data_IF_924438871594
#
_entry.id   IF_924438871594
#
_cell.length_a   1.000
_cell.length_b   1.000
_cell.length_c   1.000
_cell.angle_alpha   90.00
_cell.angle_beta   90.00
_cell.angle_gamma   90.00
#
_symmetry.space_group_name_H-M   'P 1'
#
loop_
_entity.id
_entity.type
_entity.pdbx_description
1 polymer ?
#
# COMPACT_ATOMS: atom_id res chain seq x y z
N UNK A 1 13.84 -1.17 -5.54
CA UNK A 1 14.67 -2.13 -4.63
C UNK A 1 14.53 -0.65 -2.98
N UNK A 2 14.76 0.05 -3.60
CA UNK A 2 14.85 1.14 -2.74
C UNK A 2 13.55 0.89 -1.44
N UNK A 3 12.37 1.39 -2.15
CA UNK A 3 11.77 1.24 -1.12
C UNK A 3 11.52 -0.23 -0.03
N UNK A 4 11.21 -1.16 -1.13
CA UNK A 4 11.84 -3.13 -0.31
C UNK A 4 12.75 -2.76 0.67
N UNK A 5 13.47 -2.43 0.67
CA UNK A 5 14.96 -1.79 1.52
C UNK A 5 14.48 -1.17 3.19
N UNK A 6 14.12 -0.35 2.21
CA UNK A 6 13.31 1.00 3.72
C UNK A 6 12.43 0.38 4.02
N UNK A 7 11.64 -0.65 3.78
CA UNK A 7 10.28 -1.81 4.30
C UNK A 7 10.59 -2.43 5.00
N UNK A 8 12.00 -3.15 4.44
CA UNK A 8 12.80 -4.21 5.74
C UNK A 8 13.25 -3.76 6.93
N UNK A 9 14.07 -2.13 6.68
CA UNK A 9 14.35 -1.35 7.88
C UNK A 9 13.33 -1.03 8.64
N UNK A 10 11.61 -0.37 8.02
CA UNK A 10 11.40 0.02 8.75
C UNK A 10 10.48 -0.90 9.66
N UNK A 11 10.58 -2.15 9.26
CA UNK A 11 9.74 -3.54 9.90
C UNK A 11 10.79 -3.87 11.02
N UNK A 12 12.07 -3.86 11.10
CA UNK A 12 13.37 -4.00 11.98
C UNK A 12 12.40 -2.92 13.68
N UNK A 13 12.24 -1.68 12.82
CA UNK A 13 12.48 -0.58 13.60
C UNK A 13 11.18 -0.94 14.42
N UNK A 14 10.12 -1.36 13.80
CA UNK A 14 8.76 -1.07 14.29
C UNK A 14 8.73 -2.00 15.20
N UNK A 15 9.37 -3.36 14.58
CA UNK A 15 9.36 -4.84 15.79
C UNK A 15 10.08 -5.07 17.26
N UNK A 16 11.06 -3.91 16.87
CA UNK A 16 12.01 -3.29 18.49
C UNK A 16 11.23 -2.49 18.97
N UNK A 17 10.59 -1.35 18.64
CA UNK A 17 9.66 -0.43 18.87
C UNK A 17 8.04 -1.50 20.30
N UNK A 18 7.33 -2.64 19.18
CA UNK A 18 6.77 -3.19 20.07
C UNK A 18 7.36 -4.20 21.09
N UNK A 19 8.63 -4.29 21.10
CA UNK A 19 9.21 -4.81 22.40
C UNK A 19 9.22 -4.23 23.46
N UNK A 20 9.98 -2.73 23.08
CA UNK A 20 10.44 -1.71 23.96
C UNK A 20 9.02 -1.16 24.74
N UNK A 21 7.83 -0.66 23.93
CA UNK A 21 6.90 -0.21 24.50
C UNK A 21 5.80 -0.98 25.10
N UNK A 22 6.10 -2.26 25.17
CA UNK A 22 4.98 -2.93 26.79
C UNK A 22 6.57 -3.54 27.49
N UNK A 23 7.61 -4.35 26.79
CA UNK A 23 8.67 -4.56 27.53
C UNK A 23 9.37 -3.82 28.66
N UNK A 24 9.09 -2.70 28.10
CA UNK A 24 10.49 -1.59 28.74
C UNK A 24 12.37 -2.16 28.74
N UNK A 25 12.38 -2.69 27.60
CA UNK A 25 13.48 -3.04 26.86
C UNK A 25 14.76 -1.30 26.75
N UNK A 26 14.25 -0.46 26.31
CA UNK A 26 14.99 0.87 26.05
C UNK A 26 14.64 1.58 27.08
N UNK A 27 15.32 2.61 26.61
CA UNK A 27 15.62 3.97 27.45
C UNK A 27 14.64 4.51 26.59
N UNK A 28 13.65 5.70 27.35
CA UNK A 28 12.51 6.24 26.72
C UNK A 28 12.88 7.86 25.70
N UNK A 29 14.44 7.56 25.70
CA UNK A 29 14.91 8.40 24.87
C UNK A 29 15.20 7.74 23.32
N UNK A 30 15.16 6.62 23.63
CA UNK A 30 15.52 5.60 22.28
C UNK A 30 13.64 5.26 21.58
N UNK A 31 12.75 5.79 22.04
CA UNK A 31 11.34 5.82 21.84
C UNK A 31 11.23 7.30 20.34
N UNK A 32 12.12 8.04 20.38
CA UNK A 32 12.28 9.41 18.90
C UNK A 32 12.32 8.45 17.70
N UNK A 33 13.25 7.48 17.88
CA UNK A 33 13.47 6.55 16.79
C UNK A 33 12.24 6.03 15.79
N UNK A 34 11.70 5.49 17.04
CA UNK A 34 10.81 4.91 16.41
C UNK A 34 9.55 5.23 15.81
N UNK A 35 9.61 6.56 15.96
CA UNK A 35 8.95 7.68 14.72
C UNK A 35 8.51 7.51 13.02
N UNK A 36 10.24 6.85 13.39
CA UNK A 36 10.75 6.66 11.69
C UNK A 36 10.22 5.25 11.30
N UNK A 37 9.30 4.54 12.34
CA UNK A 37 8.63 3.48 11.62
C UNK A 37 7.64 3.69 10.31
N UNK A 38 6.79 4.38 11.08
CA UNK A 38 5.07 4.56 10.00
C UNK A 38 6.42 5.20 8.55
N UNK A 39 7.25 6.54 8.61
CA UNK A 39 7.55 7.56 8.05
C UNK A 39 7.94 6.57 6.54
N UNK A 40 9.15 5.11 7.22
CA UNK A 40 10.02 4.45 6.08
C UNK A 40 8.85 3.31 5.59
N UNK A 41 7.68 2.97 6.25
CA UNK A 41 6.52 2.11 5.62
C UNK A 41 6.03 3.05 4.93
N UNK A 42 4.92 4.26 5.05
CA UNK A 42 4.40 4.89 4.40
C UNK A 42 5.26 5.96 3.44
N UNK A 43 6.40 6.46 3.24
CA UNK A 43 6.39 7.34 2.44
C UNK A 43 8.15 6.26 2.02
N UNK A 44 8.54 5.37 2.31
CA UNK A 44 9.69 4.90 1.85
C UNK A 44 9.38 3.75 1.12
N UNK A 45 8.58 2.79 1.32
CA UNK A 45 7.89 2.01 0.89
C UNK A 45 6.81 2.02 0.35
N UNK A 46 5.84 2.43 0.62
CA UNK A 46 4.50 2.56 -0.66
C UNK A 46 4.69 3.62 -1.36
N UNK A 47 4.77 5.08 -0.76
CA UNK A 47 5.12 5.94 -1.67
C UNK A 47 5.96 5.51 -2.71
N UNK A 48 7.26 5.19 -2.32
CA UNK A 48 8.38 5.14 -3.43
C UNK A 48 7.84 4.00 -3.94
N UNK A 49 7.64 3.03 -4.07
CA UNK A 49 7.21 1.66 -4.58
C UNK A 49 5.72 2.55 -6.12
N UNK A 50 5.04 2.90 -5.78
CA UNK A 50 3.97 3.62 -6.17
C UNK A 50 4.51 4.71 -7.02
N UNK A 51 5.16 5.38 -6.53
CA UNK A 51 6.00 6.08 -7.38
C UNK A 51 6.89 5.65 -9.02
N UNK A 52 7.24 4.50 -8.64
CA UNK A 52 8.32 3.25 -9.55
C UNK A 52 7.80 2.51 -10.92
N UNK A 53 6.37 2.37 -10.39
CA UNK A 53 5.20 2.03 -10.57
C UNK A 53 4.73 2.57 -11.23
N UNK A 54 4.43 3.53 -10.96
CA UNK A 54 3.43 4.59 -11.83
C UNK A 54 4.14 5.41 -12.71
N UNK A 55 5.67 5.32 -12.93
CA UNK A 55 6.03 5.99 -13.74
C UNK A 55 6.74 4.98 -14.66
N UNK A 56 6.28 3.79 -14.93
CA UNK A 56 6.80 2.56 -15.73
C UNK A 56 5.26 2.24 -16.10
N UNK A 57 4.59 2.12 -15.12
CA UNK A 57 3.26 1.58 -15.66
C UNK A 57 1.94 2.24 -16.49
N UNK A 58 2.12 3.11 -15.84
CA UNK A 58 0.99 4.47 -16.61
C UNK A 58 1.05 4.96 -18.31
N UNK A 59 3.05 5.10 -18.23
CA UNK A 59 2.85 5.38 -19.59
C UNK A 59 2.84 4.22 -20.69
N UNK A 60 2.98 2.86 -20.01
CA UNK A 60 2.86 2.01 -20.89
C UNK A 60 1.11 1.35 -21.23
N UNK A 61 0.62 1.26 -20.12
CA UNK A 61 -0.83 1.33 -20.23
C UNK A 61 -1.61 2.30 -21.57
N UNK A 62 -0.88 3.61 -21.71
CA UNK A 62 -1.43 4.29 -22.68
C UNK A 62 -0.03 4.75 -23.77
N UNK A 63 0.74 3.24 -24.24
CA UNK A 63 1.59 3.26 -25.35
C UNK A 63 2.18 5.02 -25.25
N UNK A 64 2.83 5.43 -24.76
CA UNK A 64 3.15 6.82 -24.48
C UNK A 64 4.62 6.66 -23.73
N UNK A 65 5.92 7.28 -24.00
CA UNK A 65 7.21 7.19 -22.87
C UNK A 65 6.97 8.68 -21.80
N UNK A 66 7.46 8.23 -20.83
CA UNK A 66 7.36 8.88 -19.45
C UNK A 66 7.54 10.44 -19.77
N UNK A 67 6.97 11.63 -19.87
CA UNK A 67 7.11 12.75 -20.03
C UNK A 67 8.47 13.77 -19.91
N UNK A 68 9.14 13.00 -18.66
CA UNK A 68 10.61 12.98 -18.42
C UNK A 68 11.44 12.60 -16.99
N UNK A 69 12.46 11.72 -17.97
CA UNK A 69 13.13 10.72 -17.02
C UNK A 69 13.90 11.84 -15.97
N UNK A 70 14.16 12.99 -16.29
CA UNK A 70 14.70 14.13 -15.35
C UNK A 70 13.91 14.73 -14.08
N UNK A 71 13.01 14.98 -14.48
CA UNK A 71 12.26 15.15 -13.31
C UNK A 71 11.65 13.84 -12.73
N UNK A 72 11.68 13.03 -13.09
CA UNK A 72 10.91 11.65 -12.49
C UNK A 72 12.17 11.19 -11.84
N UNK A 73 13.49 11.95 -12.11
CA UNK A 73 14.91 10.81 -10.91
C UNK A 73 14.59 12.53 -10.14
N UNK A 74 14.01 13.24 -10.33
CA UNK A 74 14.06 14.56 -9.17
C UNK A 74 13.47 14.38 -8.03
N UNK A 75 11.93 13.76 -8.10
CA UNK A 75 10.82 13.84 -7.67
C UNK A 75 11.68 12.31 -6.80
N UNK A 76 12.22 11.48 -7.40
CA UNK A 76 12.55 10.48 -6.86
C UNK A 76 13.75 10.90 -5.58
N UNK A 77 14.68 11.42 -5.70
CA UNK A 77 15.55 12.15 -5.09
C UNK A 77 14.96 13.00 -3.53
N UNK A 78 14.39 13.82 -4.22
CA UNK A 78 13.49 14.84 -3.26
C UNK A 78 12.95 13.63 -2.11
N UNK A 79 11.52 12.87 -3.04
CA UNK A 79 11.00 12.01 -1.45
C UNK A 79 12.30 11.09 -0.80
N UNK A 80 13.38 10.47 -1.62
CA UNK A 80 14.51 9.62 -0.65
C UNK A 80 15.11 10.81 0.27
N UNK A 81 15.57 11.67 0.33
CA UNK A 81 16.15 13.01 1.00
C UNK A 81 15.14 13.18 2.24
N UNK A 82 14.18 13.39 1.94
CA UNK A 82 12.89 13.69 2.52
C UNK A 82 12.80 12.86 4.14
N UNK A 83 13.08 11.53 3.48
CA UNK A 83 13.36 10.60 4.93
C UNK A 83 14.63 10.53 5.19
N UNK A 84 15.48 10.72 4.67
CA UNK A 84 17.28 11.09 5.06
C UNK A 84 16.87 12.10 5.82
N UNK A 85 16.26 13.28 5.76
CA UNK A 85 16.33 14.14 6.71
C UNK A 85 15.08 13.69 7.93
N UNK A 86 14.13 13.04 7.81
CA UNK A 86 13.42 12.43 9.20
C UNK A 86 14.43 11.52 10.15
N UNK A 87 14.97 10.60 8.79
CA UNK A 87 15.82 10.16 9.84
C UNK A 87 17.02 10.25 10.65
N UNK A 88 17.72 11.56 10.07
CA UNK A 88 18.93 12.70 11.00
C UNK A 88 18.21 12.96 12.10
N UNK A 89 16.90 13.58 12.01
CA UNK A 89 15.86 14.52 12.89
C UNK A 89 16.13 13.51 13.37
N UNK A 90 15.38 12.15 13.55
CA UNK A 90 15.02 11.36 14.82
C UNK A 90 16.75 11.09 15.47
N UNK A 91 17.30 10.80 14.86
CA UNK A 91 18.83 10.62 15.55
C UNK A 91 19.54 11.88 16.43
N UNK A 92 19.55 12.94 15.59
CA UNK A 92 20.21 14.20 16.48
C UNK A 92 19.02 14.90 17.52
N UNK A 93 18.21 14.19 17.46
CA UNK A 93 16.69 15.13 18.48
C UNK A 93 16.59 16.67 18.02
N UNK A 94 17.01 17.00 16.84
CA UNK A 94 16.34 18.20 16.54
C UNK A 94 15.30 18.37 15.11
N UNK A 95 14.19 19.16 15.56
CA UNK A 95 13.33 19.12 14.66
C UNK A 95 13.33 19.81 13.31
N UNK A 96 13.76 18.72 12.46
CA UNK A 96 13.98 19.47 10.73
C UNK A 96 12.38 18.67 9.83
N UNK A 97 10.98 18.40 10.76
CA UNK A 97 10.07 17.90 10.11
C UNK A 97 9.35 19.33 8.64
N UNK A 98 9.49 20.36 9.08
CA UNK A 98 9.06 21.39 7.94
C UNK A 98 9.65 21.35 6.69
N UNK A 99 11.07 20.98 6.85
CA UNK A 99 12.10 20.89 5.66
C UNK A 99 11.44 19.22 4.72
N UNK A 100 11.74 18.23 6.06
CA UNK A 100 11.43 16.63 5.30
C UNK A 100 10.22 17.33 4.93
N UNK A 101 9.08 17.44 5.17
CA UNK A 101 7.55 17.64 4.96
C UNK A 101 7.68 18.93 2.89
N UNK A 102 8.92 19.39 3.07
CA UNK A 102 8.11 20.65 1.75
C UNK A 102 9.39 19.42 1.03
N UNK A 103 10.12 18.93 1.09
CA UNK A 103 11.05 18.45 -0.09
C UNK A 103 9.85 16.99 -0.61
N UNK A 104 9.46 16.39 0.72
CA UNK A 104 8.38 15.47 0.08
C UNK A 104 7.10 15.88 -0.80
N UNK A 105 6.67 17.45 -0.38
CA UNK A 105 5.62 17.89 -1.00
C UNK A 105 5.82 18.27 -2.28
N UNK A 106 7.06 18.80 -2.68
CA UNK A 106 7.86 19.49 -3.83
C UNK A 106 7.69 17.91 -4.72
N UNK A 107 8.65 16.93 -3.86
CA UNK A 107 8.97 15.53 -4.90
C UNK A 107 7.79 14.82 -5.41
N UNK A 108 6.44 14.94 -4.15
CA UNK A 108 5.27 14.22 -4.66
C UNK A 108 4.30 15.24 -5.87
N UNK A 109 4.73 16.41 -5.48
CA UNK A 109 4.00 17.39 -6.56
C UNK A 109 4.62 17.25 -7.87
N UNK A 110 5.58 17.01 -8.01
CA UNK A 110 6.47 16.49 -9.53
C UNK A 110 5.72 15.45 -10.26
N UNK A 111 5.81 14.41 -9.00
CA UNK A 111 5.33 13.33 -9.68
C UNK A 111 3.99 12.89 -10.01
N UNK A 112 3.26 14.08 -9.31
CA UNK A 112 1.70 14.48 -9.94
C UNK A 112 1.57 15.17 -10.70
N UNK A 113 2.66 15.96 -10.98
CA UNK A 113 2.17 16.82 -12.10
C UNK A 113 2.91 16.18 -13.68
N UNK A 114 3.78 15.07 -13.36
CA UNK A 114 4.18 14.47 -14.52
C UNK A 114 2.75 13.25 -15.13
N UNK A 115 2.47 12.78 -13.81
CA UNK A 115 1.22 11.87 -14.05
C UNK A 115 0.27 12.89 -14.47
N UNK A 116 -0.67 14.10 -14.36
CA UNK A 116 -1.56 14.17 -14.74
C UNK A 116 -1.64 14.95 -16.39
N UNK A 117 -0.18 15.29 -16.76
CA UNK A 117 0.68 15.89 -17.85
C UNK A 117 -0.20 14.50 -18.63
N UNK A 118 0.56 13.26 -18.28
CA UNK A 118 0.47 12.16 -19.01
C UNK A 118 -1.17 11.80 -19.30
N UNK A 119 -1.90 12.18 -18.45
CA UNK A 119 -3.53 11.56 -18.31
C UNK A 119 -4.27 12.61 -19.10
N UNK A 120 -3.43 13.89 -19.44
CA UNK A 120 -4.15 14.99 -20.38
C UNK A 120 -3.62 14.63 -21.96
N UNK A 121 -2.46 14.14 -22.19
CA UNK A 121 -2.09 14.22 -23.44
C UNK A 121 -3.15 13.26 -24.10
N UNK A 122 -3.85 12.52 -24.13
CA UNK A 122 -5.37 12.08 -24.51
C UNK A 122 -6.50 11.71 -24.22
N UNK A 123 -6.97 12.79 -23.99
CA UNK A 123 -8.09 13.12 -23.36
C UNK A 123 -9.49 12.04 -23.66
N UNK A 124 -9.27 11.71 -24.89
CA UNK A 124 -10.36 10.78 -25.32
C UNK A 124 -10.00 9.40 -25.18
N UNK A 125 -9.01 9.39 -24.34
CA UNK A 125 -8.76 8.01 -23.72
C UNK A 125 -9.06 7.66 -22.05
N UNK A 126 -9.37 9.03 -21.30
CA UNK A 126 -9.80 9.18 -20.31
C UNK A 126 -10.70 7.65 -20.19
N UNK A 127 -10.10 6.65 -19.01
CA UNK A 127 -10.77 5.65 -18.94
C UNK A 127 -11.62 5.49 -17.23
N UNK A 128 -12.48 4.59 -16.68
CA UNK A 128 -12.34 4.63 -15.13
C UNK A 128 -11.16 4.68 -14.50
N UNK A 129 -10.58 4.09 -14.91
CA UNK A 129 -8.80 3.85 -13.74
C UNK A 129 -8.70 5.04 -13.43
N UNK A 130 -8.31 5.83 -14.59
CA UNK A 130 -7.58 7.22 -14.91
C UNK A 130 -8.17 8.37 -13.37
N UNK A 131 -9.48 8.23 -13.17
CA UNK A 131 -10.23 8.98 -12.42
C UNK A 131 -9.46 8.64 -11.08
N UNK A 132 -9.89 7.27 -10.86
CA UNK A 132 -9.00 6.56 -9.12
C UNK A 132 -7.26 7.47 -9.23
N UNK A 133 -6.58 7.33 -10.78
CA UNK A 133 -5.07 7.99 -10.47
C UNK A 133 -5.28 9.21 -10.02
N UNK A 134 -6.33 10.26 -10.64
CA UNK A 134 -6.30 11.48 -10.51
C UNK A 134 -6.51 11.90 -8.64
N UNK A 135 -7.60 11.30 -7.85
CA UNK A 135 -8.23 10.99 -6.67
C UNK A 135 -7.19 10.83 -6.04
N UNK A 136 -5.66 9.27 -6.10
CA UNK A 136 -5.27 8.94 -5.67
C UNK A 136 -4.52 10.36 -5.47
N UNK A 137 -3.72 10.39 -6.29
CA UNK A 137 -2.48 11.55 -6.34
C UNK A 137 -2.74 12.71 -5.93
N UNK A 138 -3.91 13.64 -6.03
CA UNK A 138 -4.29 14.94 -5.27
C UNK A 138 -4.39 13.82 -3.67
N UNK A 139 -5.08 13.07 -3.50
CA UNK A 139 -4.86 12.66 -1.80
C UNK A 139 -3.53 12.72 -1.20
N UNK A 140 -2.41 11.98 -2.12
CA UNK A 140 -1.03 12.43 -1.68
C UNK A 140 -0.57 13.41 -1.39
N UNK A 141 -1.01 14.72 -2.34
CA UNK A 141 -0.46 15.85 -2.14
C UNK A 141 -0.94 16.63 -0.91
N UNK A 142 -2.40 16.62 -0.88
CA UNK A 142 -3.37 16.83 0.15
C UNK A 142 -2.85 16.42 1.43
N UNK A 143 -2.39 15.01 1.64
CA UNK A 143 -1.66 14.73 2.90
C UNK A 143 -0.26 15.14 2.87
N UNK A 144 0.30 15.81 2.33
CA UNK A 144 1.85 16.37 2.80
C UNK A 144 1.41 18.09 3.03
N UNK A 145 0.23 18.70 2.59
CA UNK A 145 -0.27 19.97 2.29
C UNK A 145 -0.64 20.05 4.11
N UNK A 146 -1.77 19.42 4.33
CA UNK A 146 -2.12 18.79 5.72
C UNK A 146 -0.96 18.81 6.98
N UNK A 147 -0.35 17.61 6.51
CA UNK A 147 0.73 17.85 7.41
C UNK A 147 1.78 19.20 7.39
N UNK A 148 2.33 19.70 6.60
CA UNK A 148 2.93 20.71 6.70
C UNK A 148 2.17 22.07 7.00
N UNK A 149 0.53 21.98 7.24
CA UNK A 149 0.20 23.16 7.94
C UNK A 149 -0.63 22.65 9.02
N UNK A 150 -0.10 21.41 9.71
CA UNK A 150 -0.06 20.79 11.34
C UNK A 150 -1.72 20.47 11.04
N UNK A 151 -2.35 20.36 10.31
CA UNK A 151 -4.08 20.22 10.43
C UNK A 151 -4.67 19.18 10.79
N UNK A 152 -3.68 18.38 11.58
CA UNK A 152 -3.92 16.79 11.66
C UNK A 152 -4.72 16.46 13.32
N UNK A 153 -5.29 16.39 13.50
CA UNK A 153 -6.27 16.33 15.12
C UNK A 153 -6.60 14.79 15.36
N UNK A 154 -6.52 13.67 14.58
CA UNK A 154 -6.82 12.55 14.53
C UNK A 154 -5.72 11.78 13.79
N UNK A 155 -4.59 11.19 14.74
CA UNK A 155 -3.65 10.08 14.07
C UNK A 155 -3.83 9.19 13.48
N UNK A 156 -5.22 8.29 13.70
CA UNK A 156 -5.70 7.02 12.84
C UNK A 156 -6.43 7.93 11.31
N UNK A 157 -6.94 8.99 11.54
CA UNK A 157 -7.61 9.53 10.88
C UNK A 157 -6.63 10.06 9.29
N UNK A 158 -5.47 10.55 10.25
CA UNK A 158 -4.36 10.98 9.18
C UNK A 158 -3.58 9.75 8.51
N UNK A 159 -3.55 8.59 8.89
CA UNK A 159 -3.13 7.78 8.63
C UNK A 159 -3.85 6.77 7.63
N UNK A 160 -4.97 6.23 7.65
CA UNK A 160 -5.85 6.23 7.19
C UNK A 160 -6.00 6.85 5.47
N UNK A 161 -6.06 8.80 5.47
CA UNK A 161 -5.75 9.11 4.67
C UNK A 161 -4.83 9.04 3.57
N UNK A 162 -3.52 8.81 4.27
CA UNK A 162 -2.54 8.40 3.89
C UNK A 162 -2.31 7.01 2.77
N UNK A 163 -3.27 5.99 3.42
CA UNK A 163 -3.40 4.62 3.23
C UNK A 163 -4.23 4.57 1.86
N UNK A 164 -5.32 5.32 1.53
CA UNK A 164 -6.51 5.51 0.81
C UNK A 164 -5.69 6.05 -0.25
N UNK A 165 -4.70 6.65 -0.38
CA UNK A 165 -3.99 6.88 -1.69
C UNK A 165 -3.77 5.75 -2.12
N UNK A 166 -2.89 4.30 -1.66
CA UNK A 166 -2.56 3.46 -2.20
C UNK A 166 -3.62 2.55 -2.67
N UNK A 167 -4.60 2.68 -2.21
CA UNK A 167 -5.77 1.55 -2.36
C UNK A 167 -6.31 2.16 -3.51
N UNK A 168 -6.78 3.70 -3.69
CA UNK A 168 -6.62 4.04 -4.78
C UNK A 168 -6.15 3.92 -6.30
N UNK A 169 -4.80 3.79 -5.93
CA UNK A 169 -3.91 3.69 -6.57
C UNK A 169 -3.96 1.97 -7.45
N UNK A 170 -3.67 0.76 -6.48
CA UNK A 170 -4.03 -0.37 -6.33
C UNK A 170 -4.97 -0.39 -7.34
N UNK A 171 -6.44 0.11 -6.46
CA UNK A 171 -7.43 -0.22 -7.71
C UNK A 171 -7.77 0.48 -8.91
N UNK A 172 -7.30 1.19 -9.37
CA UNK A 172 -6.52 1.81 -10.95
C UNK A 172 -5.89 0.52 -11.71
N UNK A 173 -4.70 0.18 -11.03
CA UNK A 173 -3.95 -0.75 -11.65
C UNK A 173 -5.00 -1.82 -12.05
N UNK A 174 -5.57 -2.25 -10.53
CA UNK A 174 -6.18 -3.96 -10.58
C UNK A 174 -7.58 -3.65 -12.01
N UNK A 175 -8.17 -2.14 -11.67
CA UNK A 175 -9.38 -2.18 -13.25
C UNK A 175 -9.25 -2.72 -14.07
N UNK A 176 -7.62 -2.72 -14.37
CA UNK A 176 -7.22 -3.34 -16.07
C UNK A 176 -6.22 -4.86 -15.56
N UNK A 177 -5.86 -4.93 -14.50
CA UNK A 177 -4.81 -5.80 -15.04
C UNK A 177 -5.68 -7.46 -14.18
N UNK A 178 -6.77 -7.27 -13.05
CA UNK A 178 -7.69 -7.74 -12.78
C UNK A 178 -8.43 -8.87 -14.28
N UNK A 179 -9.07 -8.10 -15.39
CA UNK A 179 -9.51 -9.04 -15.85
C UNK A 179 -8.36 -9.48 -17.28
N UNK A 180 -7.22 -8.66 -17.40
CA UNK A 180 -6.02 -9.16 -18.40
C UNK A 180 -5.54 -9.77 -17.76
N UNK A 181 -5.02 -10.20 -17.12
CA UNK A 181 -3.87 -11.31 -15.95
C UNK A 181 -4.50 -11.94 -15.55
N UNK A 182 -5.65 -11.79 -14.34
CA UNK A 182 -5.93 -13.09 -13.79
C UNK A 182 -7.94 -13.16 -14.32
N UNK A 183 -8.01 -12.89 -15.11
CA UNK A 183 -9.60 -13.40 -16.01
C UNK A 183 -10.42 -13.43 -15.53
N UNK A 184 -10.52 -12.09 -14.51
CA UNK A 184 -11.76 -11.78 -13.32
C UNK A 184 -12.22 -10.85 -14.79
N UNK A 185 -13.86 -10.65 -14.67
CA UNK A 185 -14.96 -10.41 -15.40
C UNK A 185 -14.29 -8.64 -15.72
N UNK A 186 -14.31 -8.41 -16.85
CA UNK A 186 -14.50 -7.17 -17.05
C UNK A 186 -15.56 -5.90 -16.02
N UNK A 187 -14.67 -5.02 -15.45
CA UNK A 187 -15.21 -4.54 -14.65
C UNK A 187 -16.88 -3.70 -14.94
N UNK A 188 -17.90 -4.00 -14.16
CA UNK A 188 -19.06 -3.00 -14.35
C UNK A 188 -18.88 -1.82 -14.18
N UNK A 189 -19.17 -0.95 -15.44
CA UNK A 189 -18.75 0.27 -15.57
C UNK A 189 -20.03 1.63 -14.89
N UNK A 190 -21.26 0.75 -14.40
CA UNK A 190 -21.68 1.70 -12.99
C UNK A 190 -21.56 1.44 -12.06
N UNK A 191 -20.82 0.33 -11.43
CA UNK A 191 -20.65 -0.02 -10.14
C UNK A 191 -19.38 0.97 -9.82
N UNK A 192 -17.86 0.71 -10.69
CA UNK A 192 -17.12 1.34 -10.99
C UNK A 192 -17.44 3.02 -11.07
N UNK A 193 -18.08 3.92 -11.60
CA UNK A 193 -18.55 5.36 -11.31
C UNK A 193 -19.30 5.24 -9.95
N UNK A 194 -20.08 4.50 -9.29
CA UNK A 194 -20.38 4.91 -8.42
C UNK A 194 -19.46 4.36 -6.93
N UNK A 195 -18.19 3.77 -7.64
CA UNK A 195 -16.66 3.87 -6.45
C UNK A 195 -16.20 4.66 -6.56
N UNK A 196 -16.12 5.62 -7.75
CA UNK A 196 -15.21 7.01 -7.92
C UNK A 196 -16.17 7.58 -7.33
N UNK A 197 -17.37 8.27 -7.02
CA UNK A 197 -18.45 8.81 -6.63
C UNK A 197 -17.79 8.67 -5.15
N UNK A 198 -18.11 7.59 -4.28
CA UNK A 198 -17.92 7.51 -2.86
C UNK A 198 -16.67 7.98 -2.80
N UNK A 199 -15.10 7.67 -3.39
CA UNK A 199 -13.81 7.91 -3.74
C UNK A 199 -13.86 9.53 -3.37
N UNK A 200 -14.31 10.37 -4.39
CA UNK A 200 -14.42 11.34 -4.09
C UNK A 200 -15.25 12.10 -2.73
N UNK A 201 -16.45 11.61 -2.53
CA UNK A 201 -17.43 11.69 -1.08
C UNK A 201 -16.55 11.35 0.25
N UNK A 202 -15.60 10.16 -0.19
CA UNK A 202 -14.45 9.95 0.99
C UNK A 202 -12.79 10.90 1.05
N UNK A 203 -12.92 11.17 -0.13
CA UNK A 203 -11.50 12.67 -0.11
C UNK A 203 -12.11 13.82 0.23
N UNK A 204 -13.25 14.20 -0.17
CA UNK A 204 -13.42 15.56 0.47
C UNK A 204 -14.36 15.31 2.58
N UNK A 205 -14.44 14.23 2.67
CA UNK A 205 -15.02 14.06 4.11
C UNK A 205 -13.42 13.99 4.72
N UNK A 206 -12.00 13.25 4.08
CA UNK A 206 -11.07 12.69 4.77
C UNK A 206 -10.30 14.09 5.33
N UNK A 207 -10.69 15.48 3.85
CA UNK A 207 -9.91 16.39 3.95
C UNK A 207 -10.69 17.44 5.48
N UNK A 208 -12.30 17.34 5.32
CA UNK A 208 -13.05 17.83 6.08
C UNK A 208 -12.56 17.89 7.63
N UNK A 209 -12.49 16.44 7.99
CA UNK A 209 -12.29 16.07 9.01
C UNK A 209 -11.00 16.21 9.89
N UNK A 210 -9.99 16.12 8.90
CA UNK A 210 -8.37 16.67 9.47
C UNK A 210 -8.79 18.24 9.73
N UNK A 211 -9.29 19.21 9.26
CA UNK A 211 -9.69 20.16 9.70
C UNK A 211 -10.56 20.61 10.93
N UNK A 212 -11.63 19.69 10.73
CA UNK A 212 -13.05 20.76 12.05
C UNK A 212 -12.80 18.55 12.25
N UNK A 213 -12.37 18.98 13.99
CA UNK A 213 -11.91 17.79 14.37
C UNK A 213 -13.97 17.08 14.92
N UNK A 214 -13.95 15.93 14.15
CA UNK A 214 -15.70 15.58 14.80
C UNK A 214 -15.18 13.93 14.08
N UNK A 215 -16.11 13.33 15.13
CA UNK A 215 -16.36 12.06 15.34
C UNK A 215 -17.39 11.82 14.16
N UNK A 216 -18.47 12.43 13.66
CA UNK A 216 -19.22 11.58 12.82
C UNK A 216 -18.37 11.86 11.75
N UNK A 217 -17.45 13.20 11.34
CA UNK A 217 -17.24 13.12 10.52
C UNK A 217 -15.76 12.37 9.64
N UNK A 218 -15.47 11.49 10.82
CA UNK A 218 -14.55 10.54 11.08
C UNK A 218 -15.15 9.14 10.40
N UNK A 219 -16.45 8.99 11.08
CA UNK A 219 -17.74 7.80 10.46
C UNK A 219 -17.79 7.92 9.31
N UNK A 220 -18.27 9.07 8.79
CA UNK A 220 -18.40 9.51 7.62
C UNK A 220 -17.32 9.25 6.44
N UNK A 221 -16.06 9.40 6.96
CA UNK A 221 -14.93 9.50 6.08
C UNK A 221 -14.92 7.57 5.59
N UNK A 222 -14.70 6.56 7.16
CA UNK A 222 -14.19 5.61 7.38
C UNK A 222 -15.89 5.16 6.12
N UNK A 223 -17.12 5.21 5.87
CA UNK A 223 -18.19 4.47 5.64
C UNK A 223 -17.92 4.47 3.90
N UNK A 224 -17.81 5.96 3.75
CA UNK A 224 -17.51 6.17 2.45
C UNK A 224 -16.49 5.17 1.79
N UNK A 225 -15.15 5.70 2.06
CA UNK A 225 -13.76 4.55 1.69
C UNK A 225 -14.46 3.12 1.95
N UNK A 226 -15.29 2.45 2.76
CA UNK A 226 -15.82 0.85 2.95
C UNK A 226 -16.46 0.88 1.89
N UNK A 227 -17.06 1.95 1.28
CA UNK A 227 -18.61 1.30 0.27
C UNK A 227 -17.83 1.86 -0.96
N UNK A 228 -16.88 2.63 -1.25
CA UNK A 228 -15.95 2.83 -2.06
C UNK A 228 -15.48 1.47 -2.70
N UNK A 229 -14.60 0.79 -1.85
CA UNK A 229 -13.82 -0.39 -1.82
C UNK A 229 -14.53 -1.67 -2.28
N UNK A 230 -15.83 -1.64 -1.17
CA UNK A 230 -16.86 -3.12 -1.64
C UNK A 230 -17.72 -2.56 -2.89
N UNK A 231 -17.91 -1.76 -3.73
CA UNK A 231 -18.85 -1.16 -4.83
C UNK A 231 -17.68 -1.76 -6.15
N UNK A 232 -16.04 -1.33 -5.44
CA UNK A 232 -15.02 -1.89 -6.72
C UNK A 232 -14.87 -3.12 -6.54
N UNK A 233 -15.01 -3.73 -5.54
CA UNK A 233 -14.85 -4.82 -5.44
C UNK A 233 -15.89 -6.24 -6.02
N UNK A 234 -17.11 -5.78 -6.00
CA UNK A 234 -18.44 -6.13 -6.86
C UNK A 234 -18.35 -5.78 -8.20
N UNK A 235 -17.89 -4.50 -8.59
CA UNK A 235 -17.62 -4.52 -10.33
C UNK A 235 -16.80 -5.34 -10.59
N UNK A 236 -15.48 -5.60 -9.80
CA UNK A 236 -14.88 -6.85 -10.51
C UNK A 236 -14.94 -8.22 -10.69
N UNK A 237 -16.60 -8.69 -9.46
CA UNK A 237 -16.64 -9.78 -8.88
C UNK A 237 -15.32 -10.49 -8.44
N UNK A 238 -14.94 -10.04 -7.28
CA UNK A 238 -13.50 -10.64 -6.72
C UNK A 238 -13.70 -11.71 -5.81
N UNK A 239 -15.00 -11.91 -5.25
CA UNK A 239 -15.17 -13.12 -4.76
C UNK A 239 -16.08 -14.03 -5.52
N UNK A 240 -16.56 -14.00 -6.30
CA UNK A 240 -17.36 -14.00 -7.93
C UNK A 240 -16.84 -15.32 -8.57
N UNK A 241 -17.06 -16.49 -8.66
CA UNK A 241 -16.82 -17.71 -9.86
C UNK A 241 -16.31 -17.21 -10.92
N UNK A 242 -15.51 -17.63 -11.60
CA UNK A 242 -14.46 -17.47 -12.84
C UNK A 242 -15.18 -17.49 -14.17
N UNK A 243 -16.37 -16.70 -14.32
CA UNK A 243 -17.16 -16.68 -15.55
C UNK A 243 -16.26 -16.99 -16.82
N UNK A 244 -14.66 -16.59 -17.10
CA UNK A 244 -13.98 -17.19 -18.17
C UNK A 244 -13.38 -18.25 -18.38
N UNK A 245 -14.37 -18.85 -18.47
CA UNK A 245 -13.36 -20.43 -18.59
C UNK A 245 -12.77 -20.55 -19.80
N UNK A 246 -12.46 -19.70 -20.60
CA UNK A 246 -11.69 -19.41 -22.06
C UNK A 246 -10.04 -19.38 -21.50
N UNK A 247 -9.85 -18.57 -20.69
CA UNK A 247 -8.80 -18.31 -20.12
C UNK A 247 -8.10 -19.64 -19.19
N UNK A 248 -8.81 -20.11 -18.45
CA UNK A 248 -8.93 -21.53 -17.90
C UNK A 248 -8.61 -22.40 -18.79
N UNK A 249 -9.22 -22.82 -19.79
CA UNK A 249 -9.16 -23.88 -20.68
C UNK A 249 -7.30 -24.00 -21.54
N UNK A 250 -7.05 -22.33 -21.35
CA UNK A 250 -5.57 -21.86 -21.95
C UNK A 250 -4.75 -22.23 -21.04
N UNK A 251 -5.12 -22.41 -19.52
CA UNK A 251 -3.95 -22.71 -18.68
C UNK A 251 -4.29 -23.70 -17.94
N UNK A 252 -2.85 -24.53 -18.23
CA UNK A 252 -2.45 -26.38 -18.01
C UNK A 252 -1.60 -26.35 -16.93
N UNK A 253 -1.85 -27.21 -16.21
CA UNK A 253 -0.61 -27.98 -15.53
C UNK A 253 0.19 -26.90 -14.63
N UNK A 254 1.39 -26.96 -14.04
CA UNK A 254 1.35 -25.46 -12.98
C UNK A 254 1.07 -24.13 -13.19
N UNK A 255 0.77 -23.95 -14.28
CA UNK A 255 0.19 -22.31 -14.61
C UNK A 255 -0.90 -22.30 -13.73
N UNK A 256 -1.91 -23.44 -14.24
CA UNK A 256 -3.21 -23.51 -13.76
C UNK A 256 -3.13 -23.32 -12.05
N UNK A 257 -2.22 -24.03 -11.40
CA UNK A 257 -2.05 -23.90 -9.37
C UNK A 257 -1.62 -21.98 -9.71
N UNK A 258 -1.13 -22.10 -10.24
CA UNK A 258 -0.14 -20.70 -9.95
C UNK A 258 -1.07 -19.97 -9.80
N UNK A 259 -2.04 -19.68 -10.82
CA UNK A 259 -3.36 -18.90 -11.21
C UNK A 259 -4.08 -18.89 -10.16
N UNK A 260 -4.85 -19.98 -10.07
CA UNK A 260 -5.62 -20.15 -8.47
C UNK A 260 -5.37 -19.92 -7.33
N UNK A 261 -3.85 -20.11 -6.87
CA UNK A 261 -3.22 -19.37 -5.78
C UNK A 261 -3.27 -18.12 -5.81
N UNK A 262 -3.01 -17.01 -6.66
CA UNK A 262 -2.59 -15.76 -6.83
C UNK A 262 -4.07 -15.29 -6.98
N UNK A 263 -5.35 -15.85 -7.23
CA UNK A 263 -6.71 -15.50 -7.13
C UNK A 263 -6.70 -15.46 -5.34
N UNK A 264 -6.33 -16.85 -4.96
CA UNK A 264 -6.86 -17.12 -3.47
C UNK A 264 -5.72 -15.65 -2.79
N UNK A 265 -5.22 -15.10 -2.79
CA UNK A 265 -4.04 -14.68 -2.15
C UNK A 265 -4.86 -13.21 -2.50
N UNK A 266 -5.41 -12.93 -3.67
CA UNK A 266 -5.76 -11.22 -3.89
C UNK A 266 -7.06 -11.17 -2.91
N UNK A 267 -8.00 -12.18 -3.10
CA UNK A 267 -9.20 -12.72 -2.26
C UNK A 267 -8.42 -12.23 -0.72
N UNK A 268 -7.85 -12.83 -0.21
CA UNK A 268 -7.35 -12.73 1.40
C UNK A 268 -6.64 -11.76 1.34
N UNK A 269 -6.52 -10.57 0.74
CA UNK A 269 -6.12 -9.25 0.28
C UNK A 269 -7.03 -8.64 1.01
N UNK A 270 -8.26 -8.71 -0.14
CA UNK A 270 -9.22 -7.83 -0.04
C UNK A 270 -10.15 -8.54 1.60
N UNK A 271 -10.12 -8.97 1.69
CA UNK A 271 -10.67 -9.56 2.72
C UNK A 271 -10.57 -8.83 4.23
N UNK A 272 -8.66 -8.86 4.19
CA UNK A 272 -8.13 -7.93 5.11
C UNK A 272 -8.15 -6.46 5.03
N UNK A 273 -8.41 -5.95 3.38
CA UNK A 273 -9.17 -4.67 3.19
C UNK A 273 -10.08 -4.23 3.93
N UNK A 274 -11.12 -5.40 3.76
CA UNK A 274 -12.66 -4.60 4.39
C UNK A 274 -12.83 -5.00 5.73
N UNK A 275 -11.97 -5.84 6.58
CA UNK A 275 -11.77 -5.67 8.38
C UNK A 275 -11.07 -4.80 8.37
N UNK A 276 -10.04 -4.07 8.22
CA UNK A 276 -9.32 -3.15 8.70
C UNK A 276 -10.06 -1.64 8.20
N UNK A 277 -11.29 -1.53 7.23
CA UNK A 277 -12.20 -0.73 7.31
C UNK A 277 -12.90 -0.65 7.85
N UNK A 278 -13.37 -1.58 8.31
CA UNK A 278 -14.77 -1.93 9.32
C UNK A 278 -13.91 -1.63 10.70
N UNK A 279 -13.28 -1.92 11.12
CA UNK A 279 -12.19 -1.86 12.36
C UNK A 279 -11.82 -0.09 12.87
N UNK A 280 -11.77 0.61 11.48
CA UNK A 280 -11.23 2.05 11.10
C UNK A 280 -12.63 2.25 11.92
N UNK A 281 -13.69 2.13 11.17
CA UNK A 281 -14.75 2.53 11.02
C UNK A 281 -15.57 2.90 12.57
N UNK A 282 -15.44 1.52 13.35
CA UNK A 282 -15.68 0.71 15.03
C UNK A 282 -14.90 2.22 15.59
N UNK A 283 -13.31 1.92 15.37
CA UNK A 283 -13.09 3.46 16.10
C UNK A 283 -13.11 4.76 15.87
N UNK A 284 -13.70 4.99 14.65
CA UNK A 284 -14.07 6.44 14.61
C UNK A 284 -15.60 6.81 15.38
N UNK A 285 -16.11 5.36 15.45
CA UNK A 285 -17.54 5.90 16.82
C UNK A 285 -17.29 5.64 17.82
N UNK A 286 -16.15 6.03 18.16
CA UNK A 286 -15.60 6.75 19.71
C UNK A 286 -15.04 5.30 20.66
N UNK A 287 -15.34 4.27 20.07
CA UNK A 287 -14.61 2.86 20.41
C UNK A 287 -12.76 2.61 20.65
N UNK A 288 -12.19 4.32 20.86
CA UNK A 288 -10.91 4.17 20.73
C UNK A 288 -10.14 3.65 21.22
N UNK A 289 -9.44 2.43 21.01
CA UNK A 289 -8.10 1.70 21.93
C UNK A 289 -7.40 1.71 20.97
N UNK A 290 -5.90 1.28 21.72
CA UNK A 290 -4.75 0.26 20.62
C UNK A 290 -4.85 -0.81 19.98
N UNK A 291 -5.71 -1.71 19.86
CA UNK A 291 -6.02 -3.06 18.96
C UNK A 291 -7.11 -2.58 17.67
N UNK A 292 -8.30 -1.83 17.64
CA UNK A 292 -8.64 -1.40 16.93
C UNK A 292 -7.66 0.11 16.04
N UNK A 293 -7.04 0.60 16.58
CA UNK A 293 -6.12 1.77 16.23
C UNK A 293 -4.75 0.65 14.86
N UNK A 294 -4.38 -0.28 16.04
CA UNK A 294 -3.14 -0.62 15.19
C UNK A 294 -3.74 -1.73 14.35
N UNK A 295 -4.89 -2.59 14.30
CA UNK A 295 -5.47 -3.27 13.36
C UNK A 295 -5.81 -2.84 12.11
N UNK A 296 -6.75 -1.82 12.12
CA UNK A 296 -7.09 -0.91 11.26
C UNK A 296 -5.95 -0.66 10.38
N UNK A 297 -5.26 -0.01 10.62
CA UNK A 297 -3.52 0.10 9.95
C UNK A 297 -2.89 -0.83 9.33
N UNK A 298 -2.50 -2.19 10.42
CA UNK A 298 -1.49 -3.39 9.52
C UNK A 298 -2.81 -4.13 8.99
N UNK A 299 -4.14 -4.40 8.63
CA UNK A 299 -4.59 -4.57 8.09
C UNK A 299 -4.54 -4.36 6.41
N UNK A 300 -5.18 -2.87 6.70
CA UNK A 300 -4.62 -2.68 5.41
C UNK A 300 -3.06 -2.64 4.85
N UNK A 301 -1.95 -2.09 5.56
CA UNK A 301 -0.66 -1.65 4.75
C UNK A 301 -0.56 -2.70 4.85
N UNK A 302 -0.36 -4.20 5.28
CA UNK A 302 0.28 -5.75 5.49
C UNK A 302 -0.61 -6.50 4.70
N UNK A 303 -1.87 -6.85 5.10
CA UNK A 303 -2.89 -7.59 4.37
C UNK A 303 -3.39 -7.46 3.41
N UNK A 304 -3.85 -6.44 3.07
CA UNK A 304 -4.05 -5.81 1.73
C UNK A 304 -2.51 -5.26 0.60
N UNK A 305 -2.45 -4.07 1.18
CA UNK A 305 -1.27 -3.44 0.28
C UNK A 305 -0.02 -4.38 0.06
N UNK A 306 0.53 -4.66 1.16
CA UNK A 306 1.88 -5.61 1.11
C UNK A 306 1.92 -6.97 0.30
N UNK A 307 0.36 -7.77 0.55
CA UNK A 307 0.00 -9.11 -0.22
C UNK A 307 0.04 -8.49 -1.41
N UNK A 308 -0.39 -7.59 -1.85
CA UNK A 308 -0.66 -7.05 -3.43
C UNK A 308 0.26 -6.34 -4.06
N UNK A 309 1.03 -6.03 -3.72
CA UNK A 309 2.89 -5.84 -4.46
C UNK A 309 3.36 -7.05 -4.55
N UNK A 310 3.11 -7.77 -3.39
CA UNK A 310 4.54 -9.41 -2.83
C UNK A 310 3.13 -9.95 -4.75
N UNK A 311 2.03 -10.18 -5.15
CA UNK A 311 1.30 -10.90 -5.62
C UNK A 311 1.81 -10.32 -7.40
N UNK A 312 1.99 -9.21 -6.84
CA UNK A 312 1.74 -8.50 -8.73
C UNK A 312 3.30 -7.51 -9.01
N UNK A 313 4.32 -7.97 -8.03
CA UNK A 313 5.54 -7.20 -8.72
C UNK A 313 6.43 -8.34 -9.59
N UNK A 314 5.97 -9.79 -8.99
CA UNK A 314 6.90 -10.92 -9.79
C UNK A 314 6.27 -10.67 -11.34
N UNK A 315 4.73 -10.16 -11.22
CA UNK A 315 4.21 -10.19 -12.99
C UNK A 315 4.39 -9.24 -13.60
N UNK A 316 4.97 -7.96 -12.78
CA UNK A 316 5.15 -6.74 -13.41
C UNK A 316 6.75 -6.34 -13.70
N UNK A 317 7.68 -7.02 -12.86
CA UNK A 317 9.41 -6.91 -13.25
C UNK A 317 9.52 -7.41 -14.56
N UNK A 318 8.87 -8.53 -15.14
CA UNK A 318 9.58 -8.62 -16.88
C UNK A 318 9.31 -7.83 -17.37
N UNK A 319 8.25 -6.81 -17.84
CA UNK A 319 7.52 -5.95 -18.58
C UNK A 319 8.58 -4.50 -18.14
N UNK A 320 8.59 -4.42 -16.83
CA UNK A 320 9.35 -3.26 -16.38
C UNK A 320 10.83 -3.02 -17.04
N UNK A 321 11.35 -4.84 -16.96
CA UNK A 321 13.01 -4.74 -17.17
C UNK A 321 13.29 -4.77 -18.89
N UNK A 322 12.12 -5.13 -19.32
CA UNK A 322 12.27 -5.55 -21.24
C UNK A 322 13.18 -6.79 -21.01
N UNK A 323 12.94 -7.78 -19.98
CA UNK A 323 14.02 -8.98 -20.31
C UNK A 323 12.88 -10.16 -19.49
N UNK A 324 12.90 -10.91 -20.31
CA UNK A 324 12.50 -12.33 -19.67
C UNK A 324 12.95 -12.51 -18.44
N UNK A 325 12.11 -12.52 -17.35
CA UNK A 325 12.44 -13.39 -15.84
C UNK A 325 11.77 -13.65 -15.49
N UNK A 326 12.38 -15.19 -15.70
CA UNK A 326 11.21 -16.53 -15.01
C UNK A 326 11.30 -16.50 -13.87
N UNK A 327 10.34 -16.59 -13.17
CA UNK A 327 10.05 -16.63 -11.65
C UNK A 327 9.60 -18.37 -11.94
N UNK A 328 10.85 -19.94 -11.40
CA UNK A 328 11.10 -20.82 -12.04
C UNK A 328 9.95 -20.82 -11.06
N UNK A 329 9.47 -21.28 -10.01
CA UNK A 329 7.97 -21.70 -8.61
C UNK A 329 7.14 -20.31 -8.07
N UNK A 330 6.15 -20.55 -8.17
CA UNK A 330 5.43 -19.75 -7.33
C UNK A 330 5.78 -20.00 -5.82
N UNK A 331 6.58 -19.38 -4.61
CA UNK A 331 6.66 -19.81 -3.74
C UNK A 331 5.36 -19.15 -2.62
N UNK A 332 4.70 -20.01 -2.06
CA UNK A 332 4.35 -19.51 -0.85
C UNK A 332 4.43 -19.07 0.08
N UNK A 333 5.84 -19.24 0.68
CA UNK A 333 6.06 -19.27 2.06
C UNK A 333 6.15 -18.01 2.02
N UNK A 334 6.89 -16.74 1.43
CA UNK A 334 7.11 -15.17 2.07
C UNK A 334 5.65 -15.00 2.22
N UNK A 335 3.98 -15.28 1.53
CA UNK A 335 3.20 -14.89 1.95
C UNK A 335 2.71 -15.52 2.82
N UNK A 336 2.65 -16.70 3.11
CA UNK A 336 2.53 -17.73 4.19
C UNK A 336 3.14 -16.79 5.70
N UNK A 337 4.14 -16.40 5.87
CA UNK A 337 5.24 -15.83 6.88
C UNK A 337 4.20 -14.82 7.44
N UNK A 338 3.99 -13.61 6.02
CA UNK A 338 3.40 -12.41 6.46
C UNK A 338 2.13 -12.83 6.49
N UNK A 339 1.26 -13.58 6.36
CA UNK A 339 0.02 -13.83 6.63
C UNK A 339 -0.01 -14.38 8.02
N UNK A 340 0.57 -15.21 8.59
CA UNK A 340 1.16 -15.75 10.17
C UNK A 340 1.36 -14.63 11.09
N UNK A 341 2.86 -13.60 10.48
CA UNK A 341 2.57 -12.46 11.58
C UNK A 341 1.63 -11.89 11.69
N UNK A 342 0.71 -11.48 10.52
CA UNK A 342 -0.12 -10.49 10.84
C UNK A 342 -1.80 -11.58 11.59
N UNK A 343 -1.52 -12.52 11.71
CA UNK A 343 -2.25 -13.68 12.59
C UNK A 343 -1.86 -13.80 14.33
N UNK A 344 -0.76 -13.70 14.27
CA UNK A 344 -0.05 -13.15 15.65
C UNK A 344 -0.26 -11.76 16.06
N UNK A 345 0.00 -10.86 15.50
CA UNK A 345 -0.13 -9.50 15.77
C UNK A 345 -2.08 -9.27 16.28
N UNK A 346 -2.72 -9.82 15.56
CA UNK A 346 -4.09 -9.71 16.07
C UNK A 346 -4.08 -10.62 17.08
N UNK A 347 -3.82 -11.77 17.54
CA UNK A 347 -3.67 -12.79 19.01
C UNK A 347 -2.92 -11.22 19.85
N UNK A 348 -2.21 -10.63 19.54
CA UNK A 348 -1.46 -9.65 20.17
C UNK A 348 -1.95 -8.91 20.93
N UNK A 349 -2.73 -7.93 19.90
CA UNK A 349 -3.64 -6.88 19.88
C UNK A 349 -5.22 -7.24 20.67
N UNK A 350 -5.71 -8.76 20.59
CA UNK A 350 -6.46 -9.01 21.58
C UNK A 350 -6.06 -9.45 23.10
N UNK A 351 -4.76 -9.60 23.10
CA UNK A 351 -4.24 -9.73 24.72
C UNK A 351 -4.28 -8.22 25.50
N UNK A 352 -3.82 -7.26 24.26
CA UNK A 352 -4.09 -6.08 24.93
C UNK A 352 -5.16 -5.88 25.61
N UNK A 353 -5.93 -5.84 24.56
CA UNK A 353 -7.35 -5.58 25.45
C UNK A 353 -8.11 -6.25 26.68
N UNK A 354 -7.05 -7.74 27.00
CA UNK A 354 -7.74 -8.28 28.34
C UNK A 354 -6.69 -7.68 29.44
N UNK A 355 -5.89 -6.71 29.40
CA UNK A 355 -5.27 -5.66 30.02
C UNK A 355 -3.15 -6.78 30.51
N UNK A 356 -3.11 -7.38 29.35
CA UNK A 356 -1.84 -8.16 29.77
C UNK A 356 -0.69 -7.48 28.77
N UNK A 357 0.17 -6.92 29.97
CA UNK A 357 1.02 -5.41 28.86
C UNK A 357 2.24 -6.53 28.61
N UNK A 358 3.00 -7.38 29.21
CA UNK A 358 4.07 -7.45 29.56
C UNK A 358 4.54 -8.42 27.96
N UNK A 359 3.36 -9.58 28.33
CA UNK A 359 3.40 -10.52 26.90
C UNK A 359 2.98 -9.92 25.80
N UNK A 360 2.09 -9.12 26.15
CA UNK A 360 1.55 -8.41 24.67
C UNK A 360 3.29 -7.94 23.78
N UNK A 361 3.79 -7.51 24.06
CA UNK A 361 5.24 -6.57 23.26
C UNK A 361 6.12 -7.81 23.10
N UNK A 362 6.15 -8.60 23.39
CA UNK A 362 6.57 -10.18 22.92
C UNK A 362 5.68 -10.60 21.83
N UNK A 363 4.32 -10.57 21.70
CA UNK A 363 3.72 -11.56 20.76
C UNK A 363 3.69 -10.24 19.92
N UNK A 364 3.35 -8.97 19.68
CA UNK A 364 3.57 -7.82 18.81
C UNK A 364 4.77 -8.10 17.73
N UNK A 365 6.04 -7.92 18.96
CA UNK A 365 7.59 -8.03 18.58
C UNK A 365 7.74 -8.98 17.68
N UNK A 366 7.45 -10.17 18.19
CA UNK A 366 7.70 -11.67 17.47
C UNK A 366 7.10 -11.50 15.82
N UNK A 367 5.96 -10.71 16.06
CA UNK A 367 4.39 -10.86 14.63
C UNK A 367 5.68 -10.24 13.86
N UNK A 368 6.46 -8.88 13.95
CA UNK A 368 7.09 -8.60 12.86
C UNK A 368 8.09 -9.25 12.46
N UNK A 369 8.34 -9.57 13.58
CA UNK A 369 10.16 -10.39 13.02
C UNK A 369 9.64 -11.46 11.82
N UNK A 370 8.56 -12.22 12.37
CA UNK A 370 7.76 -13.20 11.27
C UNK A 370 7.09 -12.33 9.65
N UNK A 371 6.95 -11.31 10.05
CA UNK A 371 6.75 -10.15 8.73
C UNK A 371 8.07 -10.62 7.81
N UNK A 372 9.30 -9.83 8.93
CA UNK A 372 10.63 -9.79 8.10
C UNK A 372 10.90 -10.92 7.66
N UNK A 373 10.72 -11.77 8.31
CA UNK A 373 11.48 -13.42 7.35
C UNK A 373 10.83 -13.47 6.26
N UNK A 374 9.44 -13.43 5.71
CA UNK A 374 8.28 -13.03 4.79
C UNK A 374 8.99 -12.10 3.60
N UNK A 375 9.12 -10.88 4.31
CA UNK A 375 9.64 -9.78 2.90
C UNK A 375 11.26 -10.61 2.86
N UNK A 376 12.11 -10.78 3.99
CA UNK A 376 13.50 -11.32 3.34
C UNK A 376 13.27 -12.34 2.39
N UNK A 377 12.13 -13.33 2.19
CA UNK A 377 12.90 -14.16 1.58
C UNK A 377 12.06 -13.85 0.52
N UNK A 378 10.77 -13.33 -0.07
CA UNK A 378 10.44 -12.27 -1.19
C UNK A 378 11.47 -11.67 -1.78
N UNK A 379 12.54 -10.98 -1.11
CA UNK A 379 13.70 -10.27 -1.93
C UNK A 379 14.83 -11.11 -2.23
N UNK A 380 15.09 -12.11 -1.79
CA UNK A 380 15.71 -13.20 -1.88
C UNK A 380 15.03 -14.07 -3.35
N UNK A 381 13.89 -14.00 -3.70
CA UNK A 381 12.92 -14.59 -4.40
C UNK A 381 13.53 -13.73 -5.32
N UNK A 382 13.13 -12.74 -5.67
CA UNK A 382 13.26 -11.38 -7.24
C UNK A 382 14.66 -11.10 -6.95
N UNK A 383 15.30 -11.40 -5.86
CA UNK A 383 16.93 -11.61 -6.31
C UNK A 383 17.48 -12.12 -7.47
N UNK A 384 16.81 -13.98 -7.56
CA UNK A 384 17.67 -14.47 -7.90
C UNK A 384 16.90 -14.59 -8.77
N UNK A 385 15.62 -14.22 -9.37
CA UNK A 385 14.90 -14.19 -10.58
C UNK A 385 15.52 -13.13 -11.30
N UNK A 386 16.34 -12.16 -11.07
CA UNK A 386 16.80 -10.89 -11.13
C UNK A 386 18.08 -10.96 -12.00
N UNK A 387 19.00 -11.97 -11.29
CA UNK A 387 20.34 -12.58 -11.46
C UNK A 387 20.40 -13.22 -12.83
N UNK A 388 19.38 -14.44 -12.92
CA UNK A 388 19.48 -15.12 -14.07
C UNK A 388 17.68 -14.85 -14.96
N UNK A 389 18.57 -14.04 -15.58
CA UNK A 389 17.70 -13.74 -16.47
C UNK A 389 18.03 -14.94 -18.04
N UNK A 390 17.01 -15.50 -18.49
CA UNK A 390 17.05 -16.71 -19.35
C UNK A 390 17.17 -16.32 -20.70
N UNK A 391 18.38 -15.63 -21.25
CA UNK A 391 18.68 -15.28 -22.79
C UNK A 391 18.06 -15.85 -24.07
N UNK A 392 17.46 -17.16 -23.97
CA UNK A 392 17.31 -18.00 -25.17
C UNK A 392 15.62 -18.50 -24.87
N UNK A 393 14.55 -17.59 -24.95
CA UNK A 393 12.91 -18.06 -24.79
C UNK A 393 12.56 -17.08 -25.45
N UNK A 394 11.63 -17.18 -27.28
CA UNK A 394 11.57 -16.31 -27.98
C UNK A 394 10.11 -16.00 -27.29
N UNK A 395 9.67 -14.36 -27.27
CA UNK A 395 8.61 -13.95 -26.81
C UNK A 395 7.54 -14.64 -27.66
N UNK A 396 6.91 -15.18 -27.34
CA UNK A 396 5.33 -15.92 -27.36
C UNK A 396 4.29 -15.03 -27.20
#
# INVERSE_FOLDING_TARGET
MTGVILSFIGTIIGSIWMLSLFGNFLPQQAILIFKIHPILQLNGFVTLMIMGVGYMIIPRMRNELTPSTKLAKLSYVLVLSSIAVDFVSGIIMTDYTKISLTLRLIGVSIFGGLMFYMLRIVPKLLREADYFIVISISLLISAQVLSLLELHHNQLVQKQFWLFFPILMISAIQYKTLPSFLGFIRPKRKLVFASITMAIISAGFGITTSIFQSALLDVVFNLSMLAMVLLFALSVYIYGGFNNTEILKLITGEKKKRYHTIVLYSRIAYGFLFAGLVLGTVYAADLKNFALYDLTIHYVAIGFIGVTIMLYLPIMIPPILEKSVRFLEFNHIPLVLILSGLAIRTVGDYVVTLGVREQTGVILGVSGFVVLSGMFLFLRMIHRAMKNPHSDLPVA
#
